data_IF_951110020576
#
_entry.id   IF_951110020576
#
_cell.length_a   1.000
_cell.length_b   1.000
_cell.length_c   1.000
_cell.angle_alpha   90.00
_cell.angle_beta   90.00
_cell.angle_gamma   90.00
#
_symmetry.space_group_name_H-M   'P 1'
#
loop_
_entity.id
_entity.type
_entity.pdbx_description
1 polymer ?
#
# COMPACT_ATOMS: atom_id res chain seq x y z
N UNK A 1 -3.83 -0.22 -19.09
CA UNK A 1 -2.31 0.93 -18.68
C UNK A 1 -2.30 1.44 -17.05
N UNK A 2 -0.94 1.23 -16.42
CA UNK A 2 -1.62 1.71 -14.96
C UNK A 2 -1.20 3.17 -14.77
N UNK A 3 -2.04 3.77 -13.62
CA UNK A 3 -2.42 4.62 -13.73
C UNK A 3 -2.15 4.98 -12.23
N UNK A 4 -1.04 5.96 -11.55
CA UNK A 4 -0.76 6.05 -9.72
C UNK A 4 -1.93 6.71 -9.41
N UNK A 5 -1.56 5.95 -8.62
CA UNK A 5 -2.62 7.02 -7.15
C UNK A 5 -2.33 8.30 -6.61
N UNK A 6 -2.44 9.02 -6.91
CA UNK A 6 -2.27 10.25 -6.08
C UNK A 6 -2.48 10.74 -4.45
N UNK A 7 -0.92 10.78 -3.54
CA UNK A 7 -1.07 10.64 -2.80
C UNK A 7 -0.42 11.87 -2.10
N UNK A 8 -1.02 12.89 -0.68
CA UNK A 8 -1.07 13.95 -0.38
C UNK A 8 0.66 14.11 0.40
N UNK A 9 1.24 15.00 0.22
CA UNK A 9 2.86 14.67 0.81
C UNK A 9 2.97 14.52 2.06
N UNK A 10 2.04 14.05 3.08
CA UNK A 10 1.74 13.64 4.32
C UNK A 10 1.80 12.22 3.73
N UNK A 11 0.38 11.28 3.12
CA UNK A 11 0.16 10.56 2.74
C UNK A 11 1.64 9.75 2.45
N UNK A 12 2.00 10.08 1.48
CA UNK A 12 3.79 9.61 0.78
C UNK A 12 4.71 9.44 2.04
N UNK A 13 4.84 10.33 2.96
CA UNK A 13 5.64 10.46 3.93
C UNK A 13 5.46 8.78 5.19
N UNK A 14 4.00 8.70 5.35
CA UNK A 14 3.42 7.57 5.31
C UNK A 14 4.19 6.15 5.06
N UNK A 15 3.32 6.07 3.62
CA UNK A 15 3.02 5.11 2.79
C UNK A 15 4.76 4.95 2.12
N UNK A 16 5.61 5.59 2.32
CA UNK A 16 7.55 5.46 1.49
C UNK A 16 8.37 4.39 2.56
N UNK A 17 7.47 4.49 4.08
CA UNK A 17 8.08 3.34 5.36
C UNK A 17 7.73 2.07 4.93
N UNK A 18 6.54 1.80 4.60
CA UNK A 18 6.54 0.54 4.51
C UNK A 18 5.90 -0.01 2.77
N UNK A 19 6.04 0.80 2.27
CA UNK A 19 5.93 0.10 0.60
C UNK A 19 7.22 0.48 0.09
N UNK A 20 7.42 -0.15 -1.17
CA UNK A 20 9.13 0.14 -1.59
C UNK A 20 8.94 0.96 -2.53
N UNK A 21 7.46 1.25 -3.59
CA UNK A 21 7.69 2.44 -4.72
C UNK A 21 5.89 2.93 -4.33
N UNK A 22 5.50 3.92 -4.74
CA UNK A 22 3.93 4.53 -4.48
C UNK A 22 3.27 4.59 -6.28
N UNK A 23 4.32 4.59 -7.23
CA UNK A 23 3.94 4.74 -8.48
C UNK A 23 4.48 3.83 -9.71
N UNK A 24 4.92 2.78 -9.23
CA UNK A 24 4.97 1.54 -9.45
C UNK A 24 3.98 0.41 -10.01
N UNK A 25 3.57 -0.21 -10.75
CA UNK A 25 2.23 -1.25 -10.42
C UNK A 25 2.89 -2.37 -9.65
N UNK A 26 3.88 -2.54 -9.25
CA UNK A 26 4.48 -3.48 -8.27
C UNK A 26 5.21 -3.00 -7.67
N UNK A 27 4.62 -3.64 -5.98
CA UNK A 27 5.87 -2.67 -4.78
C UNK A 27 5.54 -4.43 -4.02
N UNK A 28 6.13 -4.06 -2.45
CA UNK A 28 6.20 -5.07 -1.69
C UNK A 28 6.19 -4.48 -0.22
N UNK A 29 5.84 -5.07 0.49
CA UNK A 29 5.22 -4.48 2.09
C UNK A 29 6.67 -4.69 2.67
N UNK A 30 7.15 -3.62 3.48
CA UNK A 30 8.22 -3.36 3.81
C UNK A 30 7.91 -3.13 5.85
N UNK A 31 9.58 -3.39 6.45
CA UNK A 31 8.58 -2.80 7.49
C UNK A 31 7.85 -3.01 8.87
N UNK A 32 6.70 -4.06 8.10
CA UNK A 32 5.49 -4.28 8.90
C UNK A 32 5.37 -6.01 9.67
N UNK A 33 4.76 -5.98 10.69
CA UNK A 33 4.88 -7.34 11.54
C UNK A 33 4.30 -8.37 10.24
N UNK A 34 4.21 -9.37 10.33
CA UNK A 34 3.97 -10.49 9.70
C UNK A 34 1.89 -10.75 9.25
N UNK A 35 2.26 -10.28 11.16
CA UNK A 35 0.36 -10.57 11.76
C UNK A 35 -0.39 -8.95 11.01
N UNK A 36 0.65 -7.98 10.62
CA UNK A 36 -0.35 -6.98 10.11
C UNK A 36 -0.30 -6.71 8.60
N UNK A 37 0.39 -7.74 7.54
CA UNK A 37 0.39 -7.75 6.69
C UNK A 37 -0.81 -8.90 6.16
N UNK A 38 -1.00 -10.09 7.20
CA UNK A 38 -2.06 -10.94 7.20
C UNK A 38 -2.92 -9.78 7.21
N UNK A 39 -3.56 -8.90 8.21
CA UNK A 39 -4.75 -8.36 8.17
C UNK A 39 -4.79 -7.21 6.86
N UNK A 40 -3.88 -6.75 6.95
CA UNK A 40 -3.86 -6.08 5.14
C UNK A 40 -4.14 -7.00 4.14
N UNK A 41 -3.68 -8.32 3.46
CA UNK A 41 -4.59 -8.64 2.63
C UNK A 41 -5.65 -9.35 2.68
N UNK A 42 -6.32 -9.67 4.43
CA UNK A 42 -7.82 -10.08 4.55
C UNK A 42 -8.54 -8.53 4.01
N UNK A 43 -8.10 -7.78 4.41
CA UNK A 43 -9.10 -6.74 4.53
C UNK A 43 -9.48 -5.98 2.64
N UNK A 44 -8.45 -6.05 2.03
CA UNK A 44 -7.78 -6.05 0.83
C UNK A 44 -8.69 -7.34 -0.05
N UNK A 45 -9.11 -8.10 -0.24
CA UNK A 45 -9.51 -9.44 -0.43
C UNK A 45 -10.88 -8.94 -0.38
N UNK A 46 -11.86 -7.98 0.70
CA UNK A 46 -12.65 -7.80 0.86
C UNK A 46 -13.53 -6.63 0.29
N UNK A 47 -12.29 -5.74 -0.63
CA UNK A 47 -12.46 -4.25 -0.76
C UNK A 47 -12.25 -4.29 -1.89
N UNK A 48 -13.00 -3.10 -3.06
CA UNK A 48 -11.93 -2.84 -4.48
C UNK A 48 -10.90 -1.89 -4.33
N UNK A 49 -10.81 -1.17 -3.09
CA UNK A 49 -9.98 -0.33 -2.76
C UNK A 49 -8.12 -1.13 -3.19
N UNK A 50 -7.28 -0.24 -3.29
CA UNK A 50 -5.86 -0.60 -3.69
C UNK A 50 -5.00 -0.70 -2.29
N UNK A 51 -4.39 -2.19 -2.05
CA UNK A 51 -3.91 -1.94 -0.52
C UNK A 51 -3.19 -0.58 -0.73
N UNK A 52 -2.38 0.29 -1.21
CA UNK A 52 -2.26 1.30 -0.84
C UNK A 52 -3.28 2.46 0.05
N UNK A 53 -4.13 2.19 0.10
CA UNK A 53 -5.66 2.90 0.13
C UNK A 53 -6.59 2.55 1.46
N UNK A 54 -5.32 1.49 1.89
CA UNK A 54 -6.87 0.77 3.39
C UNK A 54 -6.26 1.61 4.57
#
# INVERSE_FOLDING_TARGET
MYVPEEFTADEEDILRRYFTNLDGPVFALVNLPEVVKGALFARYSRSPKSLRRL
#
